data_IF_825746178604
#
_entry.id   IF_825746178604
#
_cell.length_a   1.000
_cell.length_b   1.000
_cell.length_c   1.000
_cell.angle_alpha   90.00
_cell.angle_beta   90.00
_cell.angle_gamma   90.00
#
_symmetry.space_group_name_H-M   'P 1'
#
loop_
_entity.id
_entity.type
_entity.pdbx_description
1 polymer ?
#
# COMPACT_ATOMS: atom_id res chain seq x y z
N UNK A 1 -2.53 -2.73 -24.02
CA UNK A 1 -2.86 -1.90 -22.83
C UNK A 1 -2.06 -2.83 -21.66
N UNK A 2 -1.68 -2.75 -20.97
CA UNK A 2 -0.82 -3.38 -19.24
C UNK A 2 -2.05 -3.64 -18.51
N UNK A 3 -2.11 -4.95 -17.93
CA UNK A 3 -2.67 -5.10 -16.83
C UNK A 3 -1.67 -5.42 -15.86
N UNK A 4 -2.43 -4.89 -14.64
CA UNK A 4 -1.35 -4.38 -13.14
C UNK A 4 -2.49 -5.32 -12.53
N UNK A 5 -1.84 -6.76 -11.57
CA UNK A 5 -2.88 -7.05 -10.42
C UNK A 5 -2.02 -7.06 -8.75
N UNK A 6 -2.58 -6.71 -8.32
CA UNK A 6 -2.06 -6.83 -6.89
C UNK A 6 -2.99 -7.61 -5.64
N UNK A 7 -1.80 -9.02 -5.84
CA UNK A 7 -2.70 -9.88 -4.76
C UNK A 7 -2.15 -9.48 -3.28
N UNK A 8 -3.48 -8.71 -2.40
CA UNK A 8 -3.22 -8.34 -1.16
C UNK A 8 -3.52 -9.60 -0.09
N UNK A 9 -3.55 -9.78 1.01
CA UNK A 9 -3.76 -9.90 2.14
C UNK A 9 -5.05 -10.06 2.12
N UNK A 10 -6.06 -8.85 2.08
CA UNK A 10 -7.60 -8.73 2.04
C UNK A 10 -8.57 -8.90 0.78
N UNK A 11 -7.61 -8.09 -0.20
CA UNK A 11 -8.93 -7.79 -1.72
C UNK A 11 -7.41 -7.86 -3.00
N UNK A 12 -7.72 -8.38 -4.14
CA UNK A 12 -7.05 -7.88 -5.26
C UNK A 12 -7.16 -6.74 -5.78
N UNK A 13 -6.33 -6.39 -5.89
CA UNK A 13 -6.56 -4.67 -7.01
C UNK A 13 -5.92 -5.10 -8.34
N UNK A 14 -6.51 -4.24 -8.83
CA UNK A 14 -6.14 -4.03 -10.56
C UNK A 14 -6.49 -3.08 -11.10
N UNK A 15 -5.63 -2.89 -11.93
CA UNK A 15 -5.38 -1.19 -12.85
C UNK A 15 -5.13 -2.07 -14.50
N UNK A 16 -5.66 -1.00 -15.37
CA UNK A 16 -5.49 -1.16 -16.60
C UNK A 16 -5.10 0.44 -17.29
N UNK A 17 -3.89 0.10 -17.80
CA UNK A 17 -2.80 1.00 -18.10
C UNK A 17 -2.80 1.56 -19.77
N UNK A 18 -2.59 2.23 -20.28
CA UNK A 18 -2.18 2.56 -21.57
C UNK A 18 -0.88 3.69 -21.77
N UNK A 19 0.32 2.59 -21.94
CA UNK A 19 1.52 3.44 -21.45
C UNK A 19 1.32 3.81 -19.82
N UNK A 20 1.53 4.77 -19.58
CA UNK A 20 1.32 5.28 -18.30
C UNK A 20 0.61 5.96 -17.76
N UNK A 21 -0.78 5.65 -18.08
CA UNK A 21 -1.91 6.53 -18.20
C UNK A 21 -2.73 5.53 -17.60
N UNK A 22 -3.72 5.30 -16.48
CA UNK A 22 -4.56 4.75 -15.72
C UNK A 22 -5.45 4.88 -16.15
N UNK A 23 -6.50 4.00 -16.97
CA UNK A 23 -7.43 4.01 -17.71
C UNK A 23 -8.85 3.53 -16.60
N UNK A 24 -8.44 2.75 -15.71
CA UNK A 24 -9.77 1.87 -14.90
C UNK A 24 -8.82 1.41 -13.63
N UNK A 25 -9.38 1.56 -12.55
CA UNK A 25 -8.92 0.79 -11.18
C UNK A 25 -10.01 -0.32 -11.13
N UNK A 26 -10.09 -1.47 -10.40
CA UNK A 26 -10.73 -1.76 -9.52
C UNK A 26 -10.16 -2.83 -8.76
N UNK A 27 -11.19 -3.36 -7.32
CA UNK A 27 -11.06 -4.13 -6.25
C UNK A 27 -11.41 -5.02 -6.19
N UNK A 28 -11.67 -6.64 -5.81
CA UNK A 28 -12.32 -7.95 -5.42
C UNK A 28 -12.24 -8.47 -4.03
N UNK A 29 -13.01 -9.03 -4.16
CA UNK A 29 -12.40 -10.57 -3.36
C UNK A 29 -11.94 -11.66 -4.25
N UNK A 30 -12.33 -11.85 -5.13
CA UNK A 30 -12.47 -12.82 -6.22
C UNK A 30 -11.99 -12.35 -7.69
N UNK A 31 -10.88 -13.08 -7.97
CA UNK A 31 -9.82 -12.80 -9.70
C UNK A 31 -11.33 -12.79 -10.79
N UNK A 32 -12.50 -14.27 -10.55
CA UNK A 32 -13.35 -13.68 -11.44
C UNK A 32 -13.46 -12.87 -11.69
N UNK A 33 -14.32 -11.80 -10.11
CA UNK A 33 -14.99 -10.56 -10.10
C UNK A 33 -14.37 -9.60 -10.91
N UNK A 34 -12.85 -9.69 -10.50
CA UNK A 34 -11.86 -8.23 -11.03
C UNK A 34 -11.78 -8.85 -12.39
N UNK A 35 -11.38 -9.75 -12.81
CA UNK A 35 -11.38 -9.61 -14.14
C UNK A 35 -12.55 -9.17 -15.07
N UNK A 36 -13.59 -9.82 -15.24
CA UNK A 36 -14.94 -9.17 -15.27
C UNK A 36 -14.75 -7.47 -15.67
N UNK A 37 -14.64 -6.99 -14.55
CA UNK A 37 -14.91 -5.54 -14.59
C UNK A 37 -13.62 -4.90 -15.83
N UNK A 38 -12.47 -5.79 -16.77
CA UNK A 38 -11.94 -5.27 -17.65
C UNK A 38 -11.75 -6.42 -18.67
N UNK A 39 -12.75 -7.12 -19.03
CA UNK A 39 -13.36 -7.65 -19.95
C UNK A 39 -13.17 -6.51 -21.46
N UNK A 40 -13.63 -5.41 -21.22
CA UNK A 40 -13.37 -4.65 -22.65
C UNK A 40 -12.33 -4.40 -22.48
N UNK A 41 -11.05 -4.70 -22.22
CA UNK A 41 -9.79 -4.35 -22.24
C UNK A 41 -8.95 -5.58 -23.34
N UNK A 42 -8.15 -5.52 -23.78
CA UNK A 42 -6.89 -6.42 -24.57
C UNK A 42 -5.37 -6.11 -23.83
N UNK A 43 -5.06 -7.24 -23.31
CA UNK A 43 -3.91 -6.96 -22.74
C UNK A 43 -2.19 -7.51 -23.15
N UNK A 44 -1.83 -6.70 -23.45
CA UNK A 44 -0.44 -7.08 -23.95
C UNK A 44 0.87 -8.16 -22.60
N UNK A 45 0.43 -7.36 -22.00
CA UNK A 45 1.43 -7.34 -21.10
C UNK A 45 0.78 -7.47 -19.80
N UNK A 46 1.07 -7.88 -18.50
CA UNK A 46 0.10 -8.81 -17.03
C UNK A 46 1.50 -8.46 -16.20
N UNK A 47 1.31 -7.54 -15.25
CA UNK A 47 2.04 -7.25 -14.04
C UNK A 47 1.74 -7.96 -13.02
N UNK A 48 2.46 -9.05 -12.69
CA UNK A 48 1.63 -9.56 -11.04
C UNK A 48 2.34 -9.15 -9.84
N UNK A 49 2.17 -8.52 -9.02
CA UNK A 49 2.25 -8.85 -7.53
C UNK A 49 1.76 -9.70 -6.23
N UNK A 50 2.16 -10.37 -5.46
CA UNK A 50 1.45 -11.00 -4.67
C UNK A 50 1.89 -11.00 -3.36
N UNK A 51 1.24 -11.14 -2.17
CA UNK A 51 1.83 -11.50 -0.85
C UNK A 51 1.20 -12.58 -0.43
N UNK A 52 0.62 -13.34 -0.96
CA UNK A 52 -0.21 -14.61 -0.62
C UNK A 52 0.11 -15.51 -1.91
N UNK A 53 -0.61 -16.91 -1.63
CA UNK A 53 -0.41 -18.10 -2.83
C UNK A 53 -1.43 -17.82 -4.05
N UNK A 54 -1.15 -17.58 -5.25
CA UNK A 54 -1.89 -17.54 -6.14
C UNK A 54 -2.33 -19.22 -6.47
N UNK A 55 -3.80 -19.38 -6.75
CA UNK A 55 -4.54 -21.00 -7.01
C UNK A 55 -4.30 -20.58 -8.20
N UNK A 56 -3.66 -22.15 -9.00
CA UNK A 56 -3.35 -22.67 -10.17
C UNK A 56 -4.53 -22.27 -11.19
N UNK A 57 -5.81 -22.60 -10.87
CA UNK A 57 -7.27 -22.08 -11.56
C UNK A 57 -7.28 -20.49 -11.97
N UNK A 58 -6.91 -19.97 -10.98
CA UNK A 58 -6.26 -18.33 -10.92
C UNK A 58 -5.51 -17.81 -11.69
N UNK A 59 -4.08 -18.68 -11.88
CA UNK A 59 -2.58 -18.34 -12.95
C UNK A 59 -3.93 -18.55 -14.20
N UNK A 60 -4.19 -19.78 -14.16
CA UNK A 60 -4.74 -20.13 -16.19
C UNK A 60 -5.54 -19.13 -16.53
N UNK A 61 -6.26 -18.74 -15.74
CA UNK A 61 -7.62 -17.68 -15.93
C UNK A 61 -6.57 -16.16 -16.46
N UNK A 62 -5.69 -15.37 -16.05
CA UNK A 62 -4.11 -14.52 -15.73
C UNK A 62 -3.91 -15.13 -17.27
N UNK A 63 -3.54 -15.82 -17.41
CA UNK A 63 -2.59 -16.31 -18.47
C UNK A 63 -3.20 -16.29 -20.08
N UNK A 64 -4.63 -16.79 -19.88
CA UNK A 64 -5.62 -16.33 -20.81
C UNK A 64 -5.83 -14.59 -21.55
N UNK A 65 -5.29 -14.39 -20.40
CA UNK A 65 -5.21 -12.88 -20.62
C UNK A 65 -3.78 -12.32 -21.67
N UNK A 66 -2.98 -12.66 -21.22
CA UNK A 66 -1.80 -12.29 -21.65
C UNK A 66 -0.81 -12.60 -21.36
N UNK A 67 1.09 -11.82 -21.82
CA UNK A 67 2.05 -12.64 -21.38
C UNK A 67 2.18 -12.14 -19.99
N UNK A 68 2.67 -12.87 -18.69
CA UNK A 68 2.53 -12.78 -17.45
C UNK A 68 3.97 -12.44 -16.89
N UNK A 69 4.41 -11.59 -16.13
CA UNK A 69 5.54 -11.45 -15.26
C UNK A 69 5.16 -11.03 -13.90
N UNK A 70 5.91 -11.72 -13.23
CA UNK A 70 6.16 -11.88 -11.67
C UNK A 70 7.07 -10.68 -11.14
N UNK A 71 6.32 -9.56 -10.20
CA UNK A 71 6.91 -8.58 -9.26
C UNK A 71 7.75 -9.51 -8.75
N UNK A 72 8.67 -9.65 -8.09
CA UNK A 72 9.45 -9.85 -6.80
C UNK A 72 10.58 -8.56 -6.26
N UNK A 73 10.81 -9.17 -5.32
CA UNK A 73 11.84 -8.04 -4.31
C UNK A 73 13.47 -8.02 -5.42
N UNK A 74 13.32 -8.96 -6.47
CA UNK A 74 14.82 -9.03 -7.17
C UNK A 74 14.77 -8.90 -8.67
N UNK A 75 13.36 -8.19 -8.62
CA UNK A 75 13.40 -7.63 -10.28
C UNK A 75 14.18 -6.22 -10.44
N UNK A 76 14.84 -5.92 -10.92
CA UNK A 76 15.15 -4.68 -11.28
C UNK A 76 14.19 -3.89 -11.37
N UNK A 77 14.23 -2.77 -11.11
CA UNK A 77 13.22 -1.78 -10.96
C UNK A 77 14.60 -0.06 -10.71
N UNK A 78 13.23 0.73 -11.19
CA UNK A 78 14.44 2.44 -11.23
C UNK A 78 14.95 3.07 -10.04
N UNK A 79 14.39 2.13 -8.80
CA UNK A 79 15.11 2.37 -7.66
C UNK A 79 16.83 1.27 -7.28
N UNK A 80 17.57 2.01 -6.62
CA UNK A 80 18.24 0.90 -5.86
C UNK A 80 17.99 0.56 -4.81
N UNK A 81 17.79 -1.03 -5.01
CA UNK A 81 17.01 -1.66 -3.65
C UNK A 81 18.81 -2.25 -2.33
N UNK A 82 18.39 -1.22 -1.30
CA UNK A 82 19.68 -1.52 -0.31
C UNK A 82 19.19 -2.10 0.70
N UNK A 83 18.35 -2.48 0.75
CA UNK A 83 16.97 -3.36 2.03
C UNK A 83 18.45 -4.58 1.96
N UNK A 84 18.80 -4.97 3.71
CA UNK A 84 19.24 -5.94 4.09
C UNK A 84 18.99 -7.27 3.49
N UNK A 85 17.95 -7.31 3.68
CA UNK A 85 16.90 -9.08 3.54
C UNK A 85 16.13 -8.81 2.46
N UNK A 86 16.98 -8.42 1.08
CA UNK A 86 16.50 -8.46 -0.50
C UNK A 86 15.00 -9.32 0.10
N UNK A 87 15.25 -10.92 0.30
CA UNK A 87 14.29 -11.99 -0.02
C UNK A 87 13.51 -11.54 0.78
N UNK A 88 13.15 -11.12 1.69
CA UNK A 88 12.19 -11.08 2.56
C UNK A 88 11.18 -9.69 2.62
N UNK A 89 12.11 -8.91 1.76
CA UNK A 89 11.11 -7.53 1.25
C UNK A 89 9.62 -8.01 0.66
N UNK A 90 8.50 -7.52 1.63
CA UNK A 90 7.43 -7.40 0.60
C UNK A 90 7.06 -6.45 -0.71
N UNK A 91 6.63 -7.10 -1.78
CA UNK A 91 6.75 -6.84 -2.94
C UNK A 91 5.84 -5.26 -3.62
N UNK A 92 5.02 -5.36 -2.05
CA UNK A 92 4.11 -4.63 -2.42
C UNK A 92 4.94 -2.88 -1.66
N UNK A 93 5.74 -3.23 -0.47
CA UNK A 93 6.40 -2.23 -0.28
C UNK A 93 7.69 -1.33 -1.14
N UNK A 94 8.10 -2.22 -1.99
CA UNK A 94 8.93 -1.82 -3.03
C UNK A 94 8.24 -1.07 -4.59
N UNK A 95 6.97 -1.72 -4.61
CA UNK A 95 5.93 -1.19 -5.69
C UNK A 95 5.69 0.13 -5.44
N UNK A 96 5.01 0.77 -4.03
CA UNK A 96 4.46 1.68 -3.38
C UNK A 96 5.69 2.52 -3.38
N UNK A 97 7.37 2.07 -3.55
CA UNK A 97 8.39 3.27 -3.08
C UNK A 97 8.45 3.57 -4.91
N UNK A 98 8.80 2.69 -5.65
CA UNK A 98 8.52 2.77 -7.32
C UNK A 98 7.38 3.86 -7.93
N UNK A 99 6.28 3.61 -6.94
CA UNK A 99 5.14 4.99 -7.20
C UNK A 99 5.90 6.06 -7.04
N UNK A 100 6.06 5.97 -5.87
CA UNK A 100 6.37 7.80 -5.51
C UNK A 100 7.50 8.13 -6.45
N UNK A 101 8.70 7.20 -6.40
CA UNK A 101 9.33 8.14 -7.23
C UNK A 101 8.70 8.72 -8.95
N UNK A 102 7.72 7.84 -9.35
CA UNK A 102 7.03 9.07 -10.26
C UNK A 102 6.59 9.98 -10.24
N UNK A 103 6.66 10.61 -8.76
CA UNK A 103 6.48 11.75 -8.46
C UNK A 103 7.48 12.98 -8.33
N UNK A 104 8.58 12.04 -7.30
CA UNK A 104 9.51 12.59 -6.47
C UNK A 104 10.70 12.19 -7.09
N UNK A 105 10.93 12.40 -8.26
CA UNK A 105 12.56 11.87 -8.76
C UNK A 105 13.57 12.72 -8.87
N UNK A 106 14.65 12.16 -7.85
CA UNK A 106 15.93 13.00 -7.88
C UNK A 106 15.33 13.75 -5.97
N UNK A 107 14.36 13.59 -5.16
CA UNK A 107 14.03 13.88 -4.15
C UNK A 107 13.53 13.15 -3.24
N UNK A 108 14.18 12.81 -2.18
CA UNK A 108 13.90 12.12 -0.94
C UNK A 108 12.45 12.02 -0.53
N UNK A 109 11.75 10.83 -0.28
CA UNK A 109 10.46 10.85 -0.06
C UNK A 109 10.18 9.51 0.71
N UNK A 110 8.91 9.27 1.87
CA UNK A 110 8.29 8.39 2.53
C UNK A 110 7.13 8.16 1.85
N UNK A 111 6.79 6.94 1.99
CA UNK A 111 5.67 6.47 1.20
C UNK A 111 5.21 6.22 2.73
N UNK A 112 3.83 6.39 2.87
CA UNK A 112 3.14 5.47 4.33
C UNK A 112 1.71 4.77 3.92
N UNK A 113 1.98 3.41 3.37
CA UNK A 113 0.80 2.72 3.12
C UNK A 113 0.14 2.07 4.32
N UNK A 114 -1.05 2.88 4.87
CA UNK A 114 -2.08 2.32 5.55
C UNK A 114 -3.10 1.34 4.94
N UNK A 115 -3.00 0.53 5.02
CA UNK A 115 -3.77 -0.97 4.92
C UNK A 115 -3.97 -1.74 5.92
N UNK A 116 -3.87 -3.22 5.45
CA UNK A 116 -3.98 -4.20 6.33
C UNK A 116 -2.63 -4.38 7.56
N UNK A 117 -1.65 -3.38 7.02
CA UNK A 117 -0.72 -2.72 8.25
C UNK A 117 -0.54 -1.71 7.28
N UNK A 118 0.02 -0.68 8.60
CA UNK A 118 1.13 0.17 8.86
C UNK A 118 1.87 0.20 8.27
N UNK A 119 2.78 0.72 6.88
CA UNK A 119 4.56 0.71 6.55
C UNK A 119 4.47 2.06 5.75
N UNK A 120 5.94 1.91 6.58
CA UNK A 120 6.88 3.13 6.44
C UNK A 120 8.12 2.96 5.55
N UNK A 121 8.09 3.73 4.17
CA UNK A 121 8.93 3.31 3.07
C UNK A 121 9.86 4.31 2.27
N UNK A 122 10.78 4.57 3.10
CA UNK A 122 11.99 5.80 2.61
C UNK A 122 12.85 5.56 1.75
N UNK A 123 12.89 6.26 0.91
CA UNK A 123 13.93 6.78 -0.21
C UNK A 123 14.70 7.93 -0.20
N UNK A 124 15.73 7.68 -0.34
CA UNK A 124 16.80 9.13 -0.50
C UNK A 124 16.47 9.76 -1.97
N UNK A 125 17.08 10.93 -1.84
CA UNK A 125 17.51 11.75 -3.08
C UNK A 125 17.74 10.98 -4.11
N UNK A 126 18.72 10.11 -4.01
CA UNK A 126 19.51 9.13 -4.88
C UNK A 126 19.01 8.48 -5.22
N UNK A 127 17.66 7.65 -4.71
CA UNK A 127 16.72 6.88 -5.69
C UNK A 127 17.06 5.06 -4.54
N UNK A 128 17.73 5.77 -3.28
CA UNK A 128 17.85 4.14 -3.17
C UNK A 128 17.06 3.98 -1.96
N UNK A 129 16.43 3.03 -1.81
CA UNK A 129 15.27 2.56 -1.05
C UNK A 129 15.74 1.52 -0.22
N UNK A 130 15.99 2.60 1.27
CA UNK A 130 16.24 2.34 2.75
C UNK A 130 15.57 1.17 3.41
N UNK A 131 14.01 1.03 2.69
CA UNK A 131 13.30 0.51 3.55
C UNK A 131 12.41 1.26 5.05
N UNK A 132 12.42 0.91 6.23
CA UNK A 132 11.67 1.68 7.25
C UNK A 132 10.85 0.82 8.18
N UNK A 133 9.72 0.86 8.42
CA UNK A 133 8.92 0.79 10.00
C UNK A 133 7.85 -0.66 9.01
N UNK A 134 7.51 -1.35 10.19
CA UNK A 134 6.37 -2.24 9.69
C UNK A 134 4.98 -1.72 10.53
N UNK A 135 3.88 -1.59 11.24
CA UNK A 135 3.38 -1.42 12.21
C UNK A 135 1.83 -2.18 11.83
N UNK A 136 1.06 -2.24 12.78
CA UNK A 136 -0.45 -2.74 12.62
C UNK A 136 -1.47 -1.52 12.37
N UNK A 137 -2.16 -2.06 11.47
CA UNK A 137 -3.01 -1.06 10.74
C UNK A 137 -4.44 -1.04 11.15
N UNK A 138 -5.37 -0.21 11.24
CA UNK A 138 -6.44 0.34 11.90
C UNK A 138 -6.81 -0.88 12.25
N UNK A 139 -7.55 -1.82 11.44
CA UNK A 139 -8.67 -2.86 12.17
C UNK A 139 -7.82 -3.79 12.23
N UNK A 140 -6.53 -4.43 12.28
CA UNK A 140 -5.22 -5.01 12.81
C UNK A 140 -5.21 -4.67 14.37
N UNK A 141 -5.39 -3.45 14.78
CA UNK A 141 -5.29 -2.78 16.28
C UNK A 141 -6.39 -3.11 16.94
N UNK A 142 -8.01 -3.06 16.27
CA UNK A 142 -9.08 -3.23 16.83
C UNK A 142 -9.38 -4.89 16.80
N UNK A 143 -9.11 -5.67 15.93
CA UNK A 143 -9.03 -6.57 15.92
C UNK A 143 -8.39 -7.30 17.50
N UNK A 144 -7.14 -6.88 17.02
CA UNK A 144 -5.96 -7.66 17.83
C UNK A 144 -6.21 -7.71 19.52
N UNK A 145 -6.48 -6.23 20.11
CA UNK A 145 -7.33 -6.30 21.22
C UNK A 145 -8.47 -6.96 21.73
N UNK A 146 -9.41 -7.71 20.85
CA UNK A 146 -10.73 -8.88 21.03
C UNK A 146 -10.25 -9.83 20.57
N UNK A 147 -9.40 -10.15 20.00
CA UNK A 147 -8.58 -11.69 19.58
C UNK A 147 -7.66 -11.82 21.00
N UNK A 148 -6.80 -10.94 21.02
CA UNK A 148 -5.78 -11.45 22.46
C UNK A 148 -5.90 -10.79 23.63
N UNK A 149 -7.43 -10.78 23.63
CA UNK A 149 -8.08 -10.86 25.38
C UNK A 149 -9.13 -11.06 25.76
N UNK A 150 -9.86 -11.52 27.02
CA UNK A 150 -10.95 -12.25 27.00
C UNK A 150 -12.03 -11.48 27.45
N UNK A 151 -12.18 -10.46 27.38
CA UNK A 151 -13.41 -9.45 27.63
C UNK A 151 -13.40 -8.23 26.96
N UNK A 152 -12.64 -8.00 26.05
CA UNK A 152 -12.54 -6.50 24.95
C UNK A 152 -13.31 -6.92 24.30
N UNK A 153 -14.64 -6.52 24.12
CA UNK A 153 -15.50 -6.63 22.59
C UNK A 153 -14.67 -6.21 21.40
N UNK A 154 -15.18 -6.79 20.47
CA UNK A 154 -14.83 -6.26 18.76
C UNK A 154 -15.55 -4.85 18.74
N UNK A 155 -14.80 -4.09 18.50
CA UNK A 155 -15.12 -2.41 18.04
C UNK A 155 -14.66 -2.32 16.48
N UNK A 156 -15.94 -1.87 16.08
CA UNK A 156 -15.49 -1.12 14.38
C UNK A 156 -15.15 0.29 14.45
N UNK A 157 -14.54 0.50 13.45
CA UNK A 157 -14.05 2.03 13.72
C UNK A 157 -14.88 2.98 12.87
N UNK A 158 -14.58 4.12 13.68
CA UNK A 158 -15.49 5.00 13.22
C UNK A 158 -14.71 6.52 13.35
N UNK A 159 -15.30 6.58 11.57
CA UNK A 159 -14.20 7.61 11.04
C UNK A 159 -14.50 9.29 11.75
N UNK A 160 -15.74 9.42 12.20
CA UNK A 160 -16.02 10.43 13.30
C UNK A 160 -15.51 10.92 14.50
N UNK A 161 -15.16 9.32 14.99
CA UNK A 161 -14.46 9.25 16.67
C UNK A 161 -13.39 10.04 16.74
N UNK A 162 -13.19 11.07 17.94
CA UNK A 162 -12.32 12.04 18.26
C UNK A 162 -12.15 12.62 19.70
N UNK A 163 -12.76 12.02 20.52
CA UNK A 163 -12.50 11.99 22.05
C UNK A 163 -11.43 11.39 22.57
N UNK A 164 -10.68 12.29 23.25
CA UNK A 164 -9.50 11.90 23.97
C UNK A 164 -9.67 11.02 25.23
N UNK A 165 -10.73 11.34 25.72
CA UNK A 165 -10.77 10.33 26.99
C UNK A 165 -12.31 9.46 26.95
N UNK A 166 -11.64 8.06 26.32
CA UNK A 166 -12.54 6.96 26.34
C UNK A 166 -13.10 6.79 28.10
N UNK A 167 -14.79 6.62 27.86
CA UNK A 167 -15.19 6.92 29.28
C UNK A 167 -16.16 5.37 29.17
N UNK A 168 -15.86 4.49 28.43
CA UNK A 168 -16.39 3.20 28.68
C UNK A 168 -15.62 2.39 27.53
N UNK A 169 -15.50 1.31 27.78
CA UNK A 169 -14.56 -0.09 27.16
C UNK A 169 -14.76 0.73 25.83
N UNK A 170 -15.82 0.63 24.89
CA UNK A 170 -15.67 0.40 23.61
C UNK A 170 -15.05 2.32 23.14
N UNK A 171 -15.05 3.23 23.51
CA UNK A 171 -14.44 4.44 23.54
C UNK A 171 -12.89 4.69 23.80
N UNK A 172 -12.65 3.70 25.01
CA UNK A 172 -11.31 3.90 25.20
C UNK A 172 -10.32 3.00 24.14
N UNK A 173 -10.88 1.57 23.66
CA UNK A 173 -10.67 0.91 21.98
C UNK A 173 -10.57 2.15 21.53
N UNK A 174 -11.58 2.46 21.14
CA UNK A 174 -11.27 3.32 19.73
C UNK A 174 -10.17 4.68 20.03
N UNK A 175 -10.31 4.92 21.09
CA UNK A 175 -8.94 5.97 21.46
C UNK A 175 -7.93 5.62 21.07
N UNK A 176 -7.52 4.74 21.94
CA UNK A 176 -6.30 3.72 21.57
C UNK A 176 -5.89 3.56 20.42
N UNK A 177 -6.48 2.38 19.58
CA UNK A 177 -6.58 2.23 17.76
C UNK A 177 -6.74 3.25 17.33
N UNK A 178 -7.62 4.39 17.20
CA UNK A 178 -7.56 5.19 15.97
C UNK A 178 -6.89 6.25 16.54
N UNK A 179 -7.00 7.04 17.41
CA UNK A 179 -6.37 8.16 17.93
C UNK A 179 -4.70 8.28 18.36
N UNK A 180 -4.30 6.78 18.44
CA UNK A 180 -3.15 6.49 18.66
C UNK A 180 -2.36 6.05 17.70
N UNK A 181 -3.11 5.77 16.31
CA UNK A 181 -2.44 5.48 14.83
C UNK A 181 -2.06 6.91 14.51
N UNK A 182 -3.33 7.89 14.61
CA UNK A 182 -2.77 8.92 14.22
C UNK A 182 -1.88 9.65 14.64
N UNK A 183 -1.07 9.41 16.14
CA UNK A 183 -0.03 10.14 16.88
C UNK A 183 0.80 9.33 16.19
N UNK A 184 0.66 8.19 16.15
CA UNK A 184 2.21 7.28 15.46
C UNK A 184 2.64 7.67 14.53
N UNK A 185 1.57 7.73 13.57
CA UNK A 185 1.64 8.18 12.16
C UNK A 185 2.33 10.10 12.01
N UNK A 186 1.92 10.78 13.08
CA UNK A 186 2.04 11.80 13.18
C UNK A 186 3.77 12.03 13.68
N UNK A 187 3.82 11.64 15.10
CA UNK A 187 5.35 11.17 15.53
C UNK A 187 6.33 10.81 14.46
N UNK A 188 5.62 9.74 13.55
CA UNK A 188 6.70 9.02 12.05
C UNK A 188 7.20 10.07 11.39
N UNK A 189 6.20 10.62 10.85
CA UNK A 189 6.59 11.95 10.20
C UNK A 189 7.49 12.83 10.65
N UNK A 190 7.87 13.07 12.14
CA UNK A 190 8.88 14.49 12.31
C UNK A 190 9.84 13.97 12.50
N UNK A 191 9.76 12.70 12.97
CA UNK A 191 11.16 11.54 13.17
C UNK A 191 11.77 11.81 11.49
N UNK A 192 10.98 11.87 10.58
CA UNK A 192 11.83 11.57 9.24
C UNK A 192 11.83 12.91 8.80
N UNK A 193 11.20 13.88 8.85
CA UNK A 193 11.47 15.37 8.86
C UNK A 193 12.53 16.04 9.67
N UNK A 194 13.26 15.44 10.79
CA UNK A 194 13.58 15.50 11.58
C UNK A 194 15.38 15.36 10.69
N UNK A 195 15.36 13.80 10.64
CA UNK A 195 16.40 12.82 9.45
C UNK A 195 16.84 13.27 8.61
N UNK A 196 15.86 13.79 7.49
CA UNK A 196 15.72 14.28 6.52
C UNK A 196 14.51 15.65 6.14
N UNK A 197 15.28 16.77 6.38
CA UNK A 197 14.36 18.01 6.06
C UNK A 197 13.88 18.57 5.09
N UNK A 198 13.98 17.65 4.02
CA UNK A 198 13.77 17.83 2.44
C UNK A 198 12.73 16.77 2.24
N UNK A 199 12.68 15.77 3.32
CA UNK A 199 11.66 14.48 2.98
C UNK A 199 10.29 15.23 2.26
N UNK A 200 10.09 14.79 0.93
CA UNK A 200 8.12 14.60 0.53
C UNK A 200 7.56 12.89 1.18
N UNK A 201 6.65 13.47 1.71
CA UNK A 201 5.36 12.58 2.09
C UNK A 201 4.52 11.91 1.06
N UNK A 202 4.31 10.76 1.20
CA UNK A 202 2.91 10.65 0.52
C UNK A 202 1.93 9.24 1.09
N UNK A 203 0.65 9.43 0.78
CA UNK A 203 -0.19 8.39 1.97
C UNK A 203 -0.86 7.72 0.48
N UNK A 204 -0.90 6.04 0.86
CA UNK A 204 -1.51 5.37 -0.28
C UNK A 204 -2.30 4.44 1.07
N UNK A 205 -3.19 3.47 0.39
CA UNK A 205 -3.64 2.43 0.97
C UNK A 205 -5.28 2.62 1.66
N UNK A 206 -5.66 2.32 1.97
CA UNK A 206 -7.35 2.19 2.34
C UNK A 206 -7.53 3.00 3.19
N UNK A 207 -6.82 3.27 4.61
CA UNK A 207 -6.67 4.28 6.03
C UNK A 207 -6.32 5.56 5.58
N UNK A 208 -5.74 5.79 4.16
CA UNK A 208 -4.82 7.15 3.87
C UNK A 208 -5.61 8.15 4.14
N UNK A 209 -7.08 7.85 3.78
CA UNK A 209 -7.90 9.45 3.33
C UNK A 209 -8.40 9.77 5.31
N UNK A 210 -8.61 8.43 6.23
CA UNK A 210 -8.62 8.92 7.55
C UNK A 210 -7.54 9.29 8.40
N UNK A 211 -6.52 9.21 7.77
CA UNK A 211 -5.13 9.71 8.08
C UNK A 211 -4.64 10.70 7.33
N UNK A 212 -4.79 11.71 6.73
CA UNK A 212 -5.04 12.39 5.70
C UNK A 212 -6.07 13.69 6.68
N UNK A 213 -7.00 13.29 6.99
CA UNK A 213 -8.60 14.14 7.51
C UNK A 213 -7.88 14.20 9.22
N UNK A 214 -7.35 13.31 9.71
CA UNK A 214 -7.22 13.12 11.05
C UNK A 214 -5.69 13.66 11.69
N UNK A 215 -4.70 13.95 10.24
CA UNK A 215 -4.04 14.76 10.81
C UNK A 215 -3.90 16.49 10.48
N UNK A 216 -4.82 16.83 9.81
CA UNK A 216 -5.59 17.94 8.70
C UNK A 216 -4.33 18.25 8.31
N UNK A 217 -3.56 17.80 7.44
CA UNK A 217 -2.36 17.68 6.57
C UNK A 217 -2.74 17.86 5.66
N UNK A 218 -1.56 18.66 4.31
CA UNK A 218 -1.91 18.57 3.07
C UNK A 218 -1.22 17.53 2.39
N UNK A 219 -0.74 16.90 2.86
CA UNK A 219 0.10 15.63 3.07
C UNK A 219 -0.44 14.95 1.57
N UNK A 220 -0.18 14.69 0.00
CA UNK A 220 -0.71 14.12 -1.16
C UNK A 220 -0.95 12.98 -1.01
N UNK A 221 -2.50 12.30 -0.96
CA UNK A 221 -2.72 10.98 -1.36
C UNK A 221 -2.85 10.40 -2.73
N UNK A 222 -2.15 9.24 -2.79
CA UNK A 222 -2.52 8.73 -3.95
C UNK A 222 -2.74 7.09 -3.90
N UNK A 223 -4.17 6.44 -3.72
CA UNK A 223 -4.71 5.31 -3.96
C UNK A 223 -4.20 4.43 -4.40
N UNK A 224 -3.73 4.91 -5.96
CA UNK A 224 -2.96 4.09 -7.01
C UNK A 224 -1.42 3.70 -7.03
N UNK A 225 -0.69 3.96 -6.05
CA UNK A 225 0.34 4.13 -5.99
C UNK A 225 1.21 3.05 -6.27
N UNK A 226 0.93 1.77 -5.58
CA UNK A 226 1.50 0.98 -5.90
C UNK A 226 0.93 0.15 -7.16
N UNK A 227 0.07 0.36 -7.75
CA UNK A 227 -0.09 -0.01 -8.93
C UNK A 227 0.34 0.78 -10.51
N UNK A 228 0.52 2.07 -9.95
CA UNK A 228 1.27 2.91 -11.15
C UNK A 228 2.61 2.55 -10.78
N UNK A 229 3.20 2.16 -9.49
CA UNK A 229 4.41 1.75 -9.55
C UNK A 229 5.14 0.10 -9.89
N UNK A 230 4.11 -0.57 -9.94
CA UNK A 230 3.97 -1.83 -10.91
C UNK A 230 4.30 -1.75 -12.65
N UNK A 231 3.10 -0.89 -13.09
CA UNK A 231 3.43 -0.46 -14.43
C UNK A 231 4.41 0.45 -14.81
N UNK A 232 5.32 0.99 -13.88
CA UNK A 232 6.45 1.87 -14.17
C UNK A 232 7.44 0.87 -14.40
N UNK A 233 7.62 -0.36 -13.31
CA UNK A 233 8.27 -1.43 -13.54
C UNK A 233 8.22 -1.89 -14.64
N UNK A 234 7.00 -2.67 -15.41
CA UNK A 234 7.08 -3.19 -16.21
C UNK A 234 7.38 -3.12 -18.04
N UNK A 235 7.08 -1.30 -17.41
CA UNK A 235 7.37 -0.68 -18.55
C UNK A 235 9.43 -0.29 -18.24
N UNK A 236 9.90 -0.36 -17.32
CA UNK A 236 11.48 -0.42 -17.46
C UNK A 236 12.06 -0.94 -17.54
N UNK A 237 11.15 -2.12 -18.25
CA UNK A 237 12.49 -3.47 -18.79
C UNK A 237 11.83 -3.65 -20.64
N UNK A 238 11.68 -2.88 -21.09
CA UNK A 238 11.71 -1.89 -22.25
C UNK A 238 12.30 -1.78 -23.29
#
# INVERSE_FOLDING_TARGET
MNLILDFGNTRIKGGVFDGSILKKTAASYTLKELLAQFDKYTFHKIMIATVVDIPAESMSMIEEKGACTFFTSTTNTPLRNMYASISTLGSDRLAAACGAYLLFKGSAFLVIDAGTCLKYNYTDKLGNYLGGGISPGLSMRLRAMHEYTNRLPLVNFDEHYSDLIGNNTQSAIKMGAQLGMLAEVKGIIELYKQFDASVNIVFTGGDAPYLQKGLKSDIFVDPHLILKGLNSILNYHI
#
